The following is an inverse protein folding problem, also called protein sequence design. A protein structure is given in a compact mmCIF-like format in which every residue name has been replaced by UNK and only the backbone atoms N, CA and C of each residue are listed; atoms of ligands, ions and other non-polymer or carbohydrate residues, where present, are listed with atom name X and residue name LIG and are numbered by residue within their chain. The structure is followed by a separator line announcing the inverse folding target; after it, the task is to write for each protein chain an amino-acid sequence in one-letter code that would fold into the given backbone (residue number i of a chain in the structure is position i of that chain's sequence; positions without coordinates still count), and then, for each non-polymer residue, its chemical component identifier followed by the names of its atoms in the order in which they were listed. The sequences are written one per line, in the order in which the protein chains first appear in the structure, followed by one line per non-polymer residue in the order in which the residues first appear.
data_IF_625294150178
#
_entry.id   IF_625294150178
#
_cell.length_a   1.000
_cell.length_b   1.000
_cell.length_c   1.000
_cell.angle_alpha   90.00
_cell.angle_beta   90.00
_cell.angle_gamma   90.00
#
_symmetry.space_group_name_H-M   'P 1'
#
loop_
_entity.id
_entity.type
_entity.pdbx_description
1 polymer ?
#
# COMPACT_ATOMS: atom_id res chain seq x y z
N UNK A 1 -3.71 4.90 -19.34
CA UNK A 1 -4.64 4.15 -19.49
C UNK A 1 -5.29 3.74 -20.89
N UNK A 2 -4.99 4.37 -22.23
CA UNK A 2 -5.42 4.65 -23.25
C UNK A 2 -4.57 3.61 -24.32
N UNK A 3 -2.95 4.21 -23.59
CA UNK A 3 -2.13 2.76 -24.21
C UNK A 3 -2.06 1.35 -23.75
N UNK A 4 -2.51 1.50 -22.56
CA UNK A 4 -2.65 -0.14 -21.97
C UNK A 4 -4.08 -0.77 -22.91
N UNK A 5 -5.47 -0.01 -23.01
CA UNK A 5 -6.32 -0.75 -23.39
C UNK A 5 -5.82 -1.16 -25.19
N UNK A 6 -5.27 -0.26 -25.79
CA UNK A 6 -4.95 -0.50 -27.08
C UNK A 6 -4.07 -1.61 -27.05
N UNK A 7 -2.67 -2.06 -26.19
CA UNK A 7 -2.22 -3.05 -25.82
C UNK A 7 -3.22 -4.46 -25.46
N UNK A 8 -4.00 -4.36 -24.73
CA UNK A 8 -5.20 -5.31 -24.32
C UNK A 8 -5.82 -5.67 -25.69
N UNK A 9 -6.27 -4.17 -26.59
CA UNK A 9 -7.05 -4.73 -27.48
C UNK A 9 -6.48 -5.75 -28.69
N UNK A 10 -5.40 -5.21 -28.92
CA UNK A 10 -4.17 -5.75 -30.00
C UNK A 10 -3.58 -7.44 -29.21
N UNK A 11 -3.02 -7.44 -28.10
CA UNK A 11 -2.52 -8.82 -27.59
C UNK A 11 -3.28 -9.58 -26.39
N UNK A 12 -4.63 -8.89 -25.85
CA UNK A 12 -5.10 -9.36 -24.94
C UNK A 12 -4.34 -8.86 -23.76
N UNK A 13 -4.56 -9.95 -22.89
CA UNK A 13 -4.47 -9.35 -20.80
C UNK A 13 -2.71 -10.59 -20.83
N UNK A 14 -1.85 -10.05 -20.68
CA UNK A 14 -1.01 -11.34 -20.72
C UNK A 14 -0.58 -11.28 -19.09
N UNK A 15 -1.29 -10.38 -18.45
CA UNK A 15 -0.57 -10.85 -16.69
C UNK A 15 -1.87 -11.11 -16.27
N UNK A 16 -2.17 -12.00 -15.64
CA UNK A 16 -3.83 -12.02 -15.11
C UNK A 16 -3.79 -11.41 -13.97
N UNK A 17 -5.04 -11.05 -13.75
CA UNK A 17 -5.40 -10.28 -12.28
C UNK A 17 -5.85 -11.35 -10.94
N UNK A 18 -5.51 -10.46 -9.69
CA UNK A 18 -5.54 -11.71 -8.60
C UNK A 18 -6.93 -11.54 -8.21
N UNK A 19 -7.60 -12.52 -7.78
CA UNK A 19 -9.00 -12.02 -7.14
C UNK A 19 -9.85 -13.33 -6.45
N UNK A 20 -10.73 -12.87 -5.33
CA UNK A 20 -10.97 -13.98 -4.52
C UNK A 20 -12.72 -14.17 -4.59
N UNK A 21 -13.12 -15.55 -4.02
CA UNK A 21 -13.98 -15.60 -3.75
C UNK A 21 -15.03 -14.70 -2.86
N UNK A 22 -16.32 -14.34 -3.58
CA UNK A 22 -16.89 -13.02 -2.43
C UNK A 22 -18.15 -14.20 -1.76
N UNK A 23 -18.14 -13.54 -0.65
CA UNK A 23 -19.20 -13.92 -0.29
C UNK A 23 -20.41 -14.49 -0.48
N UNK A 24 -20.78 -12.71 -1.11
CA UNK A 24 -22.39 -12.72 -1.53
C UNK A 24 -22.03 -12.98 -3.25
N UNK A 25 -21.26 -13.63 -3.15
CA UNK A 25 -21.28 -14.35 -4.58
C UNK A 25 -20.48 -13.48 -5.85
N UNK A 26 -19.90 -14.29 -6.46
CA UNK A 26 -19.07 -13.74 -7.27
C UNK A 26 -17.39 -13.78 -7.30
N UNK A 27 -16.72 -12.81 -7.58
CA UNK A 27 -15.14 -12.78 -7.74
C UNK A 27 -15.05 -11.11 -6.91
N UNK A 28 -14.15 -11.12 -5.88
CA UNK A 28 -13.49 -9.75 -5.54
C UNK A 28 -11.78 -9.60 -6.18
N UNK A 29 -12.20 -8.60 -6.97
CA UNK A 29 -10.98 -8.25 -7.70
C UNK A 29 -9.48 -7.74 -6.28
N UNK A 30 -8.67 -8.64 -5.83
CA UNK A 30 -7.73 -8.04 -5.40
C UNK A 30 -7.03 -7.16 -6.12
N UNK A 31 -5.81 -7.64 -6.91
CA UNK A 31 -4.85 -6.72 -7.81
C UNK A 31 -5.16 -6.67 -8.91
N UNK A 32 -4.77 -5.56 -10.04
CA UNK A 32 -5.24 -5.84 -11.36
C UNK A 32 -6.44 -4.95 -11.55
N UNK A 33 -7.24 -3.87 -11.26
CA UNK A 33 -7.95 -3.11 -11.27
C UNK A 33 -7.45 -1.97 -12.78
N UNK A 34 -6.61 -1.56 -12.86
CA UNK A 34 -6.18 -1.08 -13.75
C UNK A 34 -6.17 -1.26 -15.06
N UNK A 35 -6.01 -3.32 -15.21
CA UNK A 35 -5.78 -4.35 -16.34
C UNK A 35 -7.51 -4.62 -16.82
N UNK A 36 -8.20 -4.50 -15.22
CA UNK A 36 -9.87 -4.70 -15.34
C UNK A 36 -10.20 -3.56 -16.49
N UNK A 37 -10.15 -2.31 -15.95
CA UNK A 37 -10.29 -1.15 -16.38
C UNK A 37 -9.88 -0.87 -17.99
N UNK A 38 -8.80 -1.23 -18.50
CA UNK A 38 -8.17 -1.22 -19.94
C UNK A 38 -9.02 -1.86 -20.99
N UNK A 39 -9.44 -3.27 -19.93
CA UNK A 39 -10.26 -4.37 -20.99
C UNK A 39 -11.27 -3.88 -21.01
N UNK A 40 -11.75 -3.37 -20.06
CA UNK A 40 -13.43 -2.54 -20.40
C UNK A 40 -12.99 -1.89 -21.37
N UNK A 41 -12.13 -1.15 -21.51
CA UNK A 41 -11.85 0.30 -22.18
C UNK A 41 -11.41 -0.57 -23.74
N UNK A 42 -11.22 -1.81 -23.72
CA UNK A 42 -10.69 -2.39 -24.78
C UNK A 42 -11.95 -3.04 -25.70
N UNK A 43 -13.03 -3.39 -24.58
CA UNK A 43 -14.35 -4.14 -25.00
C UNK A 43 -14.11 -5.39 -25.21
N UNK A 44 -13.50 -5.79 -23.88
CA UNK A 44 -13.41 -7.19 -23.40
C UNK A 44 -14.87 -7.62 -22.90
N UNK A 45 -15.33 -8.70 -23.45
CA UNK A 45 -15.89 -9.59 -22.31
C UNK A 45 -15.40 -10.01 -21.42
N UNK A 46 -14.15 -10.82 -21.29
CA UNK A 46 -13.51 -11.22 -20.48
C UNK A 46 -12.11 -10.80 -20.38
N UNK A 47 -11.43 -11.07 -18.92
CA UNK A 47 -10.12 -10.96 -18.54
C UNK A 47 -9.89 -12.72 -17.87
N UNK A 48 -8.73 -12.43 -18.16
CA UNK A 48 -7.79 -13.77 -17.17
C UNK A 48 -8.07 -13.67 -15.74
N UNK A 49 -7.90 -14.46 -15.01
CA UNK A 49 -7.77 -14.32 -13.54
C UNK A 49 -7.16 -14.71 -12.35
N UNK A 50 -6.45 -15.14 -11.66
CA UNK A 50 -6.43 -16.07 -10.65
C UNK A 50 -6.84 -16.36 -9.64
N UNK A 51 -7.94 -16.86 -9.02
CA UNK A 51 -8.77 -16.98 -8.04
C UNK A 51 -7.83 -17.97 -7.08
N UNK A 52 -7.59 -16.84 -6.02
CA UNK A 52 -6.82 -17.45 -4.33
C UNK A 52 -7.87 -17.31 -3.12
N UNK A 53 -8.21 -18.27 -2.59
CA UNK A 53 -9.02 -18.18 -1.38
C UNK A 53 -8.13 -17.91 -0.49
N UNK A 54 -8.41 -16.20 0.13
CA UNK A 54 -7.77 -15.28 0.59
C UNK A 54 -8.41 -14.22 1.81
N UNK A 55 -8.17 -14.47 2.75
CA UNK A 55 -8.82 -13.56 4.13
C UNK A 55 -8.49 -12.33 3.90
N UNK A 56 -9.21 -11.36 4.37
CA UNK A 56 -8.76 -9.62 4.40
C UNK A 56 -7.49 -8.99 4.69
N UNK A 57 -6.86 -10.42 5.56
CA UNK A 57 -5.62 -9.54 5.48
C UNK A 57 -4.63 -10.06 4.63
N UNK A 58 -4.80 -11.05 4.21
CA UNK A 58 -4.08 -11.78 2.64
C UNK A 58 -4.56 -10.65 1.62
N UNK A 59 -5.70 -10.54 1.55
CA UNK A 59 -6.04 -9.75 0.24
C UNK A 59 -5.46 -7.99 0.21
N UNK A 60 -5.14 -7.80 1.67
CA UNK A 60 -4.78 -6.67 1.86
C UNK A 60 -3.49 -6.13 1.68
N UNK A 61 -2.87 -7.34 1.80
CA UNK A 61 -1.12 -7.37 1.46
C UNK A 61 -0.81 -7.77 0.28
N UNK A 62 -1.92 -8.32 -0.58
CA UNK A 62 -1.56 -8.79 -1.64
C UNK A 62 -1.78 -6.94 -2.41
N UNK A 63 -3.06 -6.14 -2.44
CA UNK A 63 -3.45 -5.32 -3.06
C UNK A 63 -1.90 -4.27 -2.74
N UNK A 64 -2.00 -4.02 -1.60
CA UNK A 64 -0.51 -3.15 -0.95
C UNK A 64 0.43 -3.12 -1.82
N UNK A 65 1.21 -4.71 -1.98
CA UNK A 65 2.23 -4.75 -2.31
C UNK A 65 2.25 -4.49 -4.29
N UNK A 66 0.77 -4.95 -4.49
CA UNK A 66 0.41 -4.69 -6.07
C UNK A 66 0.61 -2.89 -6.13
N UNK A 67 0.57 -2.29 -5.15
CA UNK A 67 0.57 -0.76 -5.29
C UNK A 67 1.78 -0.04 -4.97
N UNK A 68 2.40 -0.54 -4.34
CA UNK A 68 3.64 -0.55 -3.93
C UNK A 68 5.04 -0.61 -5.17
N UNK A 69 4.26 -1.13 -6.10
CA UNK A 69 5.44 -1.21 -7.48
C UNK A 69 5.54 -0.52 -8.28
N UNK A 70 4.52 0.83 -7.66
CA UNK A 70 4.28 1.78 -8.85
C UNK A 70 5.33 2.89 -8.88
N UNK A 71 6.11 3.31 -10.07
CA UNK A 71 7.25 4.13 -9.66
C UNK A 71 7.16 5.52 -9.25
N UNK A 72 5.63 5.44 -9.40
CA UNK A 72 5.18 7.23 -8.75
C UNK A 72 4.20 7.10 -7.72
N UNK A 73 4.61 6.17 -6.56
CA UNK A 73 4.19 6.96 -5.61
C UNK A 73 4.42 7.90 -4.63
N UNK A 74 3.42 8.94 -4.52
CA UNK A 74 3.48 10.16 -3.29
C UNK A 74 3.75 9.66 -2.17
N UNK A 75 4.91 10.50 -0.94
CA UNK A 75 5.36 9.76 0.33
C UNK A 75 3.84 9.40 1.40
N UNK A 76 3.11 10.13 1.17
CA UNK A 76 1.85 9.91 1.97
C UNK A 76 1.01 8.56 1.31
N UNK A 77 0.82 8.48 0.01
CA UNK A 77 0.83 7.01 -0.07
C UNK A 77 1.21 5.68 0.21
N UNK A 78 2.61 6.21 -0.02
CA UNK A 78 3.93 5.09 0.18
C UNK A 78 3.54 4.90 2.02
N UNK A 79 2.76 6.12 2.84
CA UNK A 79 3.24 5.97 4.50
C UNK A 79 2.14 5.00 4.40
N UNK A 80 0.81 5.30 4.12
CA UNK A 80 -0.55 4.65 4.38
C UNK A 80 -0.16 3.22 4.06
N UNK A 81 0.21 3.10 2.76
CA UNK A 81 0.45 1.62 2.03
C UNK A 81 1.30 0.75 3.09
N UNK A 82 2.33 0.93 3.79
CA UNK A 82 2.87 0.41 4.64
C UNK A 82 2.14 0.41 5.69
N UNK A 83 1.45 1.02 6.22
CA UNK A 83 0.85 1.26 7.61
C UNK A 83 -0.41 0.15 7.63
N UNK A 84 -0.89 0.30 6.68
CA UNK A 84 -2.54 -0.90 5.94
C UNK A 84 -1.66 -2.40 6.09
N UNK A 85 -0.32 -2.43 5.30
CA UNK A 85 0.95 -3.88 5.30
C UNK A 85 0.83 -4.19 6.85
N UNK A 86 1.20 -3.53 7.60
CA UNK A 86 1.37 -3.65 9.12
C UNK A 86 0.13 -3.98 9.89
N UNK A 87 -0.42 -3.35 9.47
CA UNK A 87 -1.87 -4.09 10.73
C UNK A 87 -2.20 -5.26 10.29
N UNK A 88 -2.41 -5.75 8.59
CA UNK A 88 -2.50 -6.94 8.36
C UNK A 88 -1.41 -7.66 8.78
N UNK A 89 -0.61 -7.69 8.78
CA UNK A 89 0.27 -8.45 8.79
C UNK A 89 0.43 -9.16 10.45
N UNK A 90 0.56 -7.72 11.32
CA UNK A 90 0.09 -7.93 13.09
C UNK A 90 -1.24 -8.61 13.50
N UNK A 91 -2.14 -8.58 12.01
CA UNK A 91 -3.53 -8.95 12.56
C UNK A 91 -3.34 -10.86 12.37
N UNK A 92 -2.62 -11.09 11.37
CA UNK A 92 -2.06 -12.50 10.98
C UNK A 92 -1.25 -13.13 12.21
N UNK A 93 -0.44 -12.42 12.66
CA UNK A 93 0.38 -12.61 13.42
C UNK A 93 -0.33 -13.26 14.71
N UNK A 94 -1.49 -12.36 15.17
CA UNK A 94 -1.97 -12.54 16.72
C UNK A 94 -3.32 -13.75 15.94
N UNK A 95 -3.21 -14.20 15.30
CA UNK A 95 -4.03 -15.12 15.11
C UNK A 95 -3.35 -16.32 14.75
N UNK A 96 -1.91 -16.79 14.36
CA UNK A 96 -1.16 -17.94 14.67
C UNK A 96 -0.86 -17.70 15.42
N UNK A 97 -0.23 -16.87 16.67
CA UNK A 97 0.09 -17.53 18.20
C UNK A 97 -1.17 -17.68 19.06
N UNK A 98 -2.39 -18.00 18.47
CA UNK A 98 -2.77 -19.17 19.26
C UNK A 98 -3.04 -20.39 18.74
N UNK A 99 -2.26 -20.64 17.60
CA UNK A 99 -2.43 -22.16 17.21
C UNK A 99 -1.19 -22.87 16.93
N UNK A 100 -0.36 -22.53 17.31
CA UNK A 100 1.48 -22.75 16.85
C UNK A 100 1.87 -22.41 18.02
N UNK A 101 3.17 -23.30 18.96
CA UNK A 101 4.33 -22.61 18.86
C UNK A 101 5.64 -23.28 18.78
N UNK A 102 5.45 -22.57 17.55
CA UNK A 102 7.02 -22.13 16.91
C UNK A 102 7.83 -21.57 17.01
N UNK A 103 8.90 -22.32 17.96
CA UNK A 103 10.14 -21.70 18.33
C UNK A 103 10.80 -21.63 17.22
N UNK A 104 11.02 -20.10 16.76
CA UNK A 104 12.20 -20.06 16.07
C UNK A 104 12.13 -18.17 16.23
N UNK A 105 13.54 -17.74 15.58
CA UNK A 105 13.60 -15.83 15.64
C UNK A 105 12.78 -15.15 14.78
N UNK A 106 11.31 -15.01 15.70
CA UNK A 106 10.23 -14.31 14.97
C UNK A 106 10.75 -12.63 13.93
N UNK A 107 10.73 -12.53 12.66
CA UNK A 107 11.19 -11.40 12.30
C UNK A 107 10.11 -10.43 12.92
N UNK A 108 10.47 -9.47 13.02
CA UNK A 108 9.25 -8.16 13.13
C UNK A 108 8.70 -8.06 12.18
N UNK A 109 7.57 -7.55 12.42
CA UNK A 109 6.28 -7.34 10.88
C UNK A 109 7.19 -6.31 10.02
N UNK A 110 7.73 -5.00 10.66
CA UNK A 110 8.62 -4.28 9.73
C UNK A 110 9.79 -4.99 8.69
N UNK A 111 10.41 -6.08 9.33
CA UNK A 111 11.33 -6.56 8.69
C UNK A 111 10.91 -7.33 7.84
N UNK A 112 9.75 -8.65 8.12
CA UNK A 112 8.86 -9.01 7.10
C UNK A 112 8.37 -8.21 6.12
N UNK A 113 8.45 -6.77 6.23
CA UNK A 113 7.95 -6.13 5.29
C UNK A 113 9.05 -5.62 4.23
N UNK A 114 10.02 -5.37 4.60
CA UNK A 114 11.21 -4.93 4.07
C UNK A 114 11.84 -6.16 3.09
N UNK A 115 11.59 -7.17 3.18
CA UNK A 115 12.27 -8.70 2.67
C UNK A 115 11.55 -8.52 1.03
N UNK A 116 10.05 -7.71 0.70
CA UNK A 116 9.11 -7.47 -0.45
C UNK A 116 9.39 -6.35 -1.00
N UNK A 117 9.87 -5.69 -0.43
CA UNK A 117 9.80 -3.83 -0.44
C UNK A 117 11.09 -3.42 -1.18
N UNK A 118 10.82 -2.48 -1.98
CA UNK A 118 12.23 -1.73 -2.38
C UNK A 118 12.94 -0.83 -0.91
N UNK A 119 12.17 -0.72 -0.24
CA UNK A 119 12.46 0.29 0.73
C UNK A 119 13.17 -0.27 2.16
N UNK A 120 14.30 0.02 2.58
CA UNK A 120 15.22 -0.26 3.53
C UNK A 120 14.01 -0.49 4.71
N UNK A 121 14.04 -1.50 6.12
CA UNK A 121 13.40 -1.42 7.20
C UNK A 121 13.46 0.34 7.94
N UNK A 122 14.35 0.74 7.66
CA UNK A 122 14.41 1.98 8.44
C UNK A 122 13.41 3.08 7.70
N UNK A 123 13.56 2.88 6.65
CA UNK A 123 12.76 3.96 5.38
C UNK A 123 11.10 3.49 5.54
N UNK A 124 10.48 2.05 5.74
CA UNK A 124 9.52 1.62 6.22
C UNK A 124 9.06 2.05 7.61
N UNK A 125 10.07 2.17 8.18
CA UNK A 125 9.38 2.86 9.97
C UNK A 125 9.50 4.07 9.78
N UNK A 126 10.22 5.28 8.78
CA UNK A 126 9.73 6.59 8.45
C UNK A 126 8.73 6.79 8.15
N UNK A 127 8.31 6.30 7.31
CA UNK A 127 6.96 5.94 6.18
C UNK A 127 6.01 5.93 6.81
N UNK A 128 5.64 4.93 7.61
CA UNK A 128 4.87 4.32 8.44
C UNK A 128 4.53 5.58 9.73
N UNK A 129 5.53 6.64 10.32
CA UNK A 129 5.80 7.36 10.98
C UNK A 129 4.70 8.58 10.50
N UNK A 130 5.25 8.88 9.23
CA UNK A 130 4.42 9.90 8.48
C UNK A 130 2.62 9.89 8.59
N UNK A 131 2.35 8.69 9.03
CA UNK A 131 0.76 8.83 9.37
C UNK A 131 0.39 9.65 10.40
N UNK A 132 1.67 9.71 11.16
CA UNK A 132 1.17 10.91 12.76
C UNK A 132 1.67 12.05 12.46
N UNK A 133 1.76 12.83 10.88
CA UNK A 133 1.46 14.12 10.65
C UNK A 133 -0.09 14.85 10.41
N UNK A 134 -0.11 15.69 11.04
CA UNK A 134 -1.36 16.82 10.23
C UNK A 134 -1.18 16.65 8.90
N UNK A 135 -2.73 16.61 8.16
CA UNK A 135 -3.18 16.91 6.57
C UNK A 135 -1.84 18.13 6.35
N UNK A 136 -1.34 18.87 6.27
CA UNK A 136 -1.03 20.09 6.07
C UNK A 136 0.45 19.89 6.02
N UNK A 137 0.79 19.22 6.92
CA UNK A 137 2.41 18.98 6.17
C UNK A 137 2.03 17.93 6.12
N UNK A 138 1.49 16.62 5.88
CA UNK A 138 1.83 15.52 4.88
C UNK A 138 1.90 16.31 3.87
N UNK A 139 0.35 17.40 2.94
CA UNK A 139 0.64 17.55 1.69
C UNK A 139 1.89 18.05 1.50
N UNK A 140 2.54 19.06 2.35
CA UNK A 140 3.93 19.64 2.61
C UNK A 140 5.20 18.31 1.80
N UNK A 141 4.68 17.62 2.47
CA UNK A 141 6.19 16.30 2.12
C UNK A 141 5.40 15.79 0.35
N UNK A 142 4.16 15.51 0.43
CA UNK A 142 3.67 15.02 -1.26
C UNK A 142 4.71 15.96 -2.28
N UNK A 143 4.50 18.05 -2.05
CA UNK A 143 4.61 18.35 -2.78
C UNK A 143 6.06 18.78 -2.72
N UNK A 144 6.88 18.07 -1.79
CA UNK A 144 8.53 18.01 -1.93
C UNK A 144 8.97 19.35 -0.81
N UNK A 145 7.98 20.31 -0.38
CA UNK A 145 8.42 21.22 0.54
C UNK A 145 9.66 21.00 1.56
N UNK A 146 8.75 19.72 2.48
CA UNK A 146 9.40 19.27 3.16
C UNK A 146 10.07 17.74 2.84
N UNK A 147 11.30 17.46 3.37
CA UNK A 147 11.88 15.88 2.88
C UNK A 147 11.64 15.73 4.27
N UNK A 148 11.59 14.03 3.59
CA UNK A 148 10.87 13.01 4.43
C UNK A 148 11.76 12.69 5.68
N UNK A 149 13.08 13.18 6.09
CA UNK A 149 13.81 13.03 7.05
C UNK A 149 13.11 14.46 8.00
N UNK A 150 12.95 15.74 7.86
CA UNK A 150 12.38 16.42 9.16
C UNK A 150 10.78 16.33 9.07
N UNK A 151 10.27 15.73 8.12
CA UNK A 151 8.96 15.40 8.22
C UNK A 151 8.34 14.54 9.61
N UNK A 152 9.88 13.02 9.18
CA UNK A 152 9.90 12.16 10.29
C UNK A 152 9.98 13.19 12.24
N UNK A 153 10.70 14.11 11.99
CA UNK A 153 10.99 14.51 13.10
C UNK A 153 9.75 14.97 13.57
N UNK A 154 9.41 15.88 12.61
CA UNK A 154 7.91 16.61 12.98
C UNK A 154 6.58 15.94 13.35
N UNK A 155 6.56 14.54 13.23
CA UNK A 155 5.73 13.43 13.54
C UNK A 155 6.01 12.84 14.94
N UNK A 156 6.79 13.81 15.80
CA UNK A 156 6.89 13.26 17.02
C UNK A 156 6.60 13.88 17.71
N UNK A 157 5.97 15.49 17.21
CA UNK A 157 5.68 16.58 18.06
C UNK A 157 3.59 16.21 17.91
N UNK A 158 3.53 17.55 19.45
CA UNK A 158 1.95 17.08 19.42
C UNK A 158 0.92 17.93 18.61
N UNK A 159 0.20 17.78 18.18
CA UNK A 159 -0.67 17.84 16.91
C UNK A 159 -0.93 19.41 16.53
N UNK A 160 -0.80 20.39 18.10
CA UNK A 160 -0.83 21.91 17.80
C UNK A 160 -0.03 22.32 18.12
N UNK A 161 1.27 21.24 18.06
CA UNK A 161 2.52 22.52 17.61
C UNK A 161 3.13 22.18 16.15
N UNK A 162 2.80 20.57 15.89
CA UNK A 162 2.80 20.80 13.95
C UNK A 162 2.01 21.76 13.66
N UNK A 163 0.51 22.30 13.87
CA UNK A 163 -0.43 22.99 13.29
C UNK A 163 0.85 24.14 13.87
N UNK A 164 1.30 24.87 14.05
CA UNK A 164 2.43 26.21 14.66
C UNK A 164 3.50 26.37 13.57
N UNK A 165 4.01 24.95 13.36
CA UNK A 165 4.70 24.71 12.02
C UNK A 165 4.64 24.55 11.15
N UNK A 166 3.50 24.27 10.61
CA UNK A 166 2.65 24.36 9.64
C UNK A 166 2.52 25.62 9.17
N UNK A 167 1.82 26.59 10.04
CA UNK A 167 1.57 27.78 9.43
C UNK A 167 2.95 28.84 9.06
N UNK A 168 4.00 28.64 10.27
CA UNK A 168 5.27 29.14 9.97
C UNK A 168 5.70 29.03 8.34
N UNK A 169 6.00 27.27 8.43
CA UNK A 169 6.37 26.62 7.17
C UNK A 169 5.73 27.92 5.43
N UNK A 170 4.11 27.66 5.42
CA UNK A 170 2.83 28.56 4.60
C UNK A 170 3.39 29.92 4.48
N UNK A 171 4.33 30.69 5.61
CA UNK A 171 4.55 32.07 5.66
C UNK A 171 5.89 32.55 5.12
N UNK A 172 6.91 31.23 4.87
CA UNK A 172 7.93 31.78 4.40
C UNK A 172 8.30 31.64 3.11
#
# INVERSE_FOLDING_TARGET
MMETADSIKQYGVLVPAIARPDPEGGYELVAGHRRHRASELAEKETMPVIVRDLDDDAATIIMVDSNLQRESLLPSERAFAYKMKLDAIKHQGARTDLTSAQVGPKLTAAEKIAENSPDSKSQIKRFIRLTELIPELMDMVDEKKIALNPAYELSFLKKEEQDRKSTRLNSS
#
